data_IF_286809986735
#
_entry.id   IF_286809986735
#
_cell.length_a   1.000
_cell.length_b   1.000
_cell.length_c   1.000
_cell.angle_alpha   90.00
_cell.angle_beta   90.00
_cell.angle_gamma   90.00
#
_symmetry.space_group_name_H-M   'P 1'
#
loop_
_entity.id
_entity.type
_entity.pdbx_description
1 polymer ?
#
# COMPACT_ATOMS: atom_id res chain seq x y z
N UNK A 1 -27.77 6.52 9.51
CA UNK A 1 -26.84 7.36 9.40
C UNK A 1 -25.43 6.92 9.43
N UNK A 2 -24.70 7.00 8.10
CA UNK A 2 -23.01 7.08 8.17
C UNK A 2 -22.16 8.03 8.93
N UNK A 3 -21.06 6.89 9.45
CA UNK A 3 -20.32 7.74 10.44
C UNK A 3 -19.82 8.34 9.97
N UNK A 4 -19.13 10.12 10.26
CA UNK A 4 -18.09 10.87 9.80
C UNK A 4 -16.81 11.54 10.55
N UNK A 5 -15.59 10.98 10.28
CA UNK A 5 -14.66 11.44 11.24
C UNK A 5 -13.81 12.01 10.50
N UNK A 6 -13.12 13.53 10.99
CA UNK A 6 -12.28 14.58 10.40
C UNK A 6 -11.14 14.55 11.35
N UNK A 7 -10.11 13.68 11.44
CA UNK A 7 -8.64 14.59 11.61
C UNK A 7 -8.31 15.55 10.87
N UNK A 8 -7.90 16.66 11.46
CA UNK A 8 -6.73 17.59 10.83
C UNK A 8 -6.31 18.52 11.46
N UNK A 9 -4.74 17.64 11.65
CA UNK A 9 -3.84 18.15 12.30
C UNK A 9 -2.80 19.38 11.53
N UNK A 10 -1.59 19.70 11.71
CA UNK A 10 -0.44 20.38 11.20
C UNK A 10 0.82 19.73 10.68
N UNK A 11 1.42 19.88 10.27
CA UNK A 11 3.00 19.32 10.06
C UNK A 11 3.45 19.79 11.22
N UNK A 12 3.63 21.05 12.01
CA UNK A 12 4.16 21.02 13.24
C UNK A 12 3.07 20.71 14.76
N UNK A 13 2.21 20.48 14.22
CA UNK A 13 0.61 19.97 15.43
C UNK A 13 0.56 18.84 14.88
N UNK A 14 0.86 17.22 14.68
CA UNK A 14 -0.08 15.95 13.73
C UNK A 14 -0.80 15.81 15.25
N UNK A 15 -2.08 15.19 14.57
CA UNK A 15 -3.09 14.52 15.74
C UNK A 15 -2.15 13.24 15.73
N UNK A 16 -1.88 12.61 17.31
CA UNK A 16 -1.50 11.27 17.79
C UNK A 16 -2.33 10.13 17.90
N UNK A 17 -2.54 9.23 17.29
CA UNK A 17 -3.58 8.37 17.82
C UNK A 17 -2.51 7.59 18.42
N UNK A 18 -2.55 6.56 19.59
CA UNK A 18 -1.61 5.54 19.80
C UNK A 18 -2.81 4.40 20.56
N UNK A 19 -2.72 3.29 21.27
CA UNK A 19 -3.16 2.35 21.99
C UNK A 19 -1.96 1.35 22.54
N UNK A 20 -3.45 0.28 23.48
CA UNK A 20 -2.46 -0.57 24.09
C UNK A 20 -2.08 -1.63 23.37
N UNK A 21 -1.40 -2.78 23.87
CA UNK A 21 -1.61 -3.91 23.04
C UNK A 21 -3.05 -4.32 22.34
N UNK A 22 -2.56 -4.76 21.28
CA UNK A 22 -3.33 -5.31 20.37
C UNK A 22 -4.48 -3.99 19.94
N UNK A 23 -4.29 -2.86 19.67
CA UNK A 23 -5.55 -2.20 18.66
C UNK A 23 -5.64 -2.32 17.86
N UNK A 24 -6.83 -1.74 16.82
CA UNK A 24 -6.55 -1.46 15.76
C UNK A 24 -6.85 0.28 15.18
N UNK A 25 -6.14 0.78 14.34
CA UNK A 25 -6.16 1.95 14.10
C UNK A 25 -7.23 2.66 13.77
N UNK A 26 -7.48 3.54 12.60
CA UNK A 26 -8.94 3.72 11.72
C UNK A 26 -9.66 2.84 11.06
N UNK A 27 -10.66 2.38 11.53
CA UNK A 27 -11.56 1.61 10.70
C UNK A 27 -12.58 2.17 9.85
N UNK A 28 -12.41 2.63 8.57
CA UNK A 28 -13.58 3.18 7.88
C UNK A 28 -14.42 1.86 6.93
N UNK A 29 -15.59 1.50 7.60
CA UNK A 29 -16.68 0.35 7.60
C UNK A 29 -17.11 1.26 5.71
N UNK A 30 -18.10 0.76 5.12
CA UNK A 30 -18.48 1.00 3.79
C UNK A 30 -19.65 1.86 3.92
N UNK A 31 -19.80 3.09 3.46
CA UNK A 31 -20.49 4.63 3.44
C UNK A 31 -19.94 5.46 4.63
N UNK A 32 -18.80 4.80 5.34
CA UNK A 32 -17.92 6.09 6.62
C UNK A 32 -17.58 7.05 5.79
N UNK A 33 -17.39 7.70 6.01
CA UNK A 33 -15.89 8.89 5.71
C UNK A 33 -15.16 9.53 6.72
N UNK A 34 -14.14 9.29 5.99
CA UNK A 34 -12.77 9.94 6.67
C UNK A 34 -12.21 10.83 6.03
N UNK A 35 -11.64 11.90 6.47
CA UNK A 35 -10.75 12.78 6.35
C UNK A 35 -9.61 12.63 7.35
N UNK A 36 -8.45 12.45 6.92
CA UNK A 36 -7.06 12.58 7.31
C UNK A 36 -5.88 13.62 6.73
N UNK A 37 -5.83 14.28 7.69
CA UNK A 37 -4.42 15.43 7.15
C UNK A 37 -3.76 14.98 8.59
N UNK A 38 -2.41 15.31 7.98
CA UNK A 38 -1.13 15.72 9.42
C UNK A 38 -1.57 14.38 10.49
N UNK A 39 -1.69 13.20 10.43
CA UNK A 39 -1.87 12.34 11.55
C UNK A 39 -1.24 11.21 11.46
N UNK A 40 -0.33 10.94 12.93
CA UNK A 40 0.21 9.91 13.37
C UNK A 40 -0.63 8.16 13.89
N UNK A 41 -0.14 7.54 13.07
CA UNK A 41 -0.93 6.58 13.66
C UNK A 41 0.20 5.39 14.44
N UNK A 42 0.16 4.85 15.70
CA UNK A 42 1.49 4.37 16.43
C UNK A 42 0.90 2.98 16.95
N UNK A 43 1.86 2.00 16.20
CA UNK A 43 2.09 0.50 17.12
C UNK A 43 0.16 0.06 16.91
N UNK A 44 -0.51 0.07 15.86
CA UNK A 44 -2.12 -0.27 15.99
C UNK A 44 -1.52 -1.89 14.92
N UNK A 45 -2.04 -2.97 15.35
CA UNK A 45 -2.40 -4.15 14.52
C UNK A 45 -2.43 -3.75 12.83
N UNK A 46 -2.94 -3.20 12.72
CA UNK A 46 -3.31 -2.35 11.00
C UNK A 46 -3.71 -0.88 11.35
N UNK A 47 -2.56 -0.20 10.92
CA UNK A 47 -2.66 0.76 10.93
C UNK A 47 -3.90 2.52 10.43
N UNK A 48 -4.33 1.95 9.04
CA UNK A 48 -5.96 2.29 8.63
C UNK A 48 -6.18 1.24 7.70
N UNK A 49 -7.54 0.90 7.97
CA UNK A 49 -8.19 -0.15 7.48
C UNK A 49 -9.56 0.94 6.38
N UNK A 50 -9.18 0.70 5.59
CA UNK A 50 -9.70 1.47 3.89
C UNK A 50 -11.00 0.52 3.43
N UNK A 51 -12.34 0.78 3.82
CA UNK A 51 -13.80 -0.13 3.56
C UNK A 51 -14.22 0.44 2.73
N UNK A 52 -13.75 2.08 2.27
CA UNK A 52 -14.85 2.71 1.61
C UNK A 52 -14.24 3.88 0.44
N UNK A 53 -15.03 4.24 -0.28
CA UNK A 53 -14.70 4.84 -1.28
C UNK A 53 -14.57 6.19 -0.72
N UNK A 54 -15.08 7.25 0.20
CA UNK A 54 -15.15 8.38 0.84
C UNK A 54 -14.08 8.64 1.54
N UNK A 55 -12.65 8.18 1.38
CA UNK A 55 -11.76 8.27 2.44
C UNK A 55 -11.08 9.54 1.74
N UNK A 56 -10.30 10.16 2.32
CA UNK A 56 -9.31 11.36 1.78
C UNK A 56 -8.11 11.63 2.90
N UNK A 57 -7.20 10.75 2.33
CA UNK A 57 -5.77 11.35 3.01
C UNK A 57 -4.93 12.58 2.97
N UNK A 58 -4.15 12.94 3.78
CA UNK A 58 -3.13 13.85 3.79
C UNK A 58 -1.68 13.78 4.72
N UNK A 59 -0.72 13.51 3.78
CA UNK A 59 0.02 13.57 4.93
C UNK A 59 0.19 12.71 6.46
N UNK A 60 -0.21 12.00 6.08
CA UNK A 60 -0.53 10.68 6.98
C UNK A 60 0.67 9.81 7.26
N UNK A 61 0.71 9.71 8.69
CA UNK A 61 1.95 8.73 9.20
C UNK A 61 1.43 7.27 10.16
N UNK A 62 1.91 6.57 9.58
CA UNK A 62 2.19 5.17 10.48
C UNK A 62 3.21 4.43 10.75
N UNK A 63 3.31 4.00 12.16
CA UNK A 63 4.49 3.38 12.51
C UNK A 63 4.03 2.72 13.41
N UNK A 64 5.01 1.57 13.15
CA UNK A 64 5.51 0.23 13.54
C UNK A 64 3.73 -0.54 13.90
N UNK A 65 3.38 -1.02 12.91
CA UNK A 65 2.08 -1.58 12.46
C UNK A 65 2.48 -3.15 12.70
N UNK A 66 2.16 -4.02 12.96
CA UNK A 66 1.89 -5.41 13.13
C UNK A 66 1.64 -6.24 12.04
N UNK A 67 0.40 -6.17 11.43
CA UNK A 67 -0.29 -6.72 10.23
C UNK A 67 -0.19 -6.09 8.99
N UNK A 68 -0.97 -4.72 9.22
CA UNK A 68 -0.62 -3.43 7.85
C UNK A 68 -0.38 -2.45 8.60
N UNK A 69 0.19 -1.77 7.46
CA UNK A 69 0.13 0.41 7.71
C UNK A 69 -0.94 0.20 7.15
N UNK A 70 -1.07 0.06 5.76
CA UNK A 70 -2.66 0.28 5.45
C UNK A 70 -3.51 -0.84 4.85
N UNK A 71 -4.58 -1.26 5.18
CA UNK A 71 -5.30 -2.59 4.27
C UNK A 71 -6.23 -1.88 3.58
N UNK A 72 -6.26 -2.04 2.06
CA UNK A 72 -7.25 -1.87 1.19
C UNK A 72 -8.44 -3.21 0.91
N UNK A 73 -10.00 -2.93 1.72
CA UNK A 73 -11.05 -4.22 1.24
C UNK A 73 -11.22 -3.78 -0.04
N UNK A 74 -12.17 -4.67 -0.42
CA UNK A 74 -12.77 -4.80 -1.92
C UNK A 74 -13.79 -3.43 -2.04
N UNK A 75 -14.54 -3.24 -0.91
CA UNK A 75 -15.23 -2.09 -1.05
C UNK A 75 -14.87 -0.67 -0.89
N UNK A 76 -13.05 -1.00 -0.86
CA UNK A 76 -12.36 0.67 -0.92
C UNK A 76 -12.66 0.96 -2.38
N UNK A 77 -12.86 2.73 -3.10
CA UNK A 77 -12.78 2.95 -3.87
C UNK A 77 -12.13 1.89 -5.33
N UNK A 78 -11.55 2.39 -6.44
CA UNK A 78 -10.46 2.37 -7.14
C UNK A 78 -9.47 3.05 -7.27
N UNK A 79 -9.17 3.95 -6.87
CA UNK A 79 -7.88 4.72 -6.73
C UNK A 79 -7.69 5.39 -5.46
N UNK A 80 -6.67 4.88 -4.96
CA UNK A 80 -6.36 4.92 -3.34
C UNK A 80 -5.40 5.97 -3.74
N UNK A 81 -5.35 7.19 -2.71
CA UNK A 81 -4.44 8.21 -3.14
C UNK A 81 -4.24 7.81 -1.29
N UNK A 82 -2.94 7.70 -1.12
CA UNK A 82 -2.44 7.78 0.38
C UNK A 82 -1.87 9.50 0.72
N UNK A 83 -1.65 10.42 -0.64
CA UNK A 83 -2.18 11.57 -0.10
C UNK A 83 -0.18 12.02 0.70
N UNK A 84 0.39 11.67 -0.41
CA UNK A 84 1.58 11.68 0.43
C UNK A 84 2.29 11.32 1.94
N UNK A 85 1.45 10.02 1.73
CA UNK A 85 1.64 9.74 3.01
C UNK A 85 2.98 8.47 3.70
N UNK A 86 3.69 8.38 4.99
CA UNK A 86 4.74 7.84 4.82
C UNK A 86 4.19 6.36 5.97
N UNK A 87 4.87 5.15 5.63
CA UNK A 87 4.25 4.08 6.47
C UNK A 87 5.68 3.30 6.99
N UNK A 88 6.16 3.50 8.13
CA UNK A 88 7.44 3.27 8.89
C UNK A 88 7.47 2.15 9.53
N UNK A 89 8.52 0.96 10.01
CA UNK A 89 8.78 -0.21 10.17
C UNK A 89 7.29 -0.95 10.24
N UNK A 90 7.02 -1.15 9.18
CA UNK A 90 5.42 -2.08 9.11
C UNK A 90 6.36 -3.34 9.78
N UNK A 91 5.52 -4.75 10.57
CA UNK A 91 6.15 -5.52 10.85
C UNK A 91 5.85 -6.46 9.84
N UNK A 92 4.31 -6.66 9.49
CA UNK A 92 3.75 -6.74 8.21
C UNK A 92 4.00 -5.91 6.40
N UNK A 93 3.30 -6.13 5.98
CA UNK A 93 2.98 -5.37 4.83
C UNK A 93 2.82 -3.69 5.41
N UNK A 94 3.35 -3.33 3.90
CA UNK A 94 2.77 -1.31 4.20
C UNK A 94 2.10 -1.65 3.57
N UNK A 95 1.19 -2.14 2.70
CA UNK A 95 0.13 -1.53 2.44
C UNK A 95 -0.61 -3.31 1.57
N UNK A 96 -1.30 -3.33 2.50
CA UNK A 96 -2.50 -4.79 1.88
C UNK A 96 -3.59 -4.30 1.03
N UNK A 97 -3.30 -5.14 -0.19
CA UNK A 97 -5.10 -4.68 -1.06
C UNK A 97 -5.70 -6.06 -0.83
N UNK A 98 -6.60 -6.21 -0.41
CA UNK A 98 -7.59 -7.59 -0.60
C UNK A 98 -7.95 -8.00 -2.24
N UNK A 99 -8.38 -8.95 -2.03
CA UNK A 99 -8.94 -9.75 -3.27
C UNK A 99 -9.70 -8.49 -4.36
N UNK A 100 -9.53 -8.01 -5.60
CA UNK A 100 -9.98 -6.91 -6.46
C UNK A 100 -10.45 -7.94 -7.72
N UNK A 101 -11.77 -7.94 -7.71
CA UNK A 101 -12.42 -8.21 -9.43
C UNK A 101 -12.38 -6.79 -10.25
N UNK A 102 -11.68 -5.27 -9.94
CA UNK A 102 -11.55 -4.13 -10.42
C UNK A 102 -10.57 -3.57 -10.42
N UNK A 103 -10.38 -2.97 -11.60
CA UNK A 103 -9.13 -1.83 -11.81
C UNK A 103 -8.89 -1.54 -10.44
N UNK A 104 -7.14 -1.26 -10.00
CA UNK A 104 -7.33 -0.42 -9.15
C UNK A 104 -5.64 0.32 -8.93
N UNK A 105 -5.80 1.35 -8.36
CA UNK A 105 -4.72 1.84 -8.41
C UNK A 105 -3.93 2.54 -6.67
N UNK A 106 -2.95 2.30 -6.47
CA UNK A 106 -2.46 2.92 -5.34
C UNK A 106 -1.00 3.99 -5.86
N UNK A 107 -1.16 5.34 -5.24
CA UNK A 107 -0.45 6.37 -5.06
C UNK A 107 0.05 7.15 -4.12
N UNK A 108 0.73 7.73 -4.65
CA UNK A 108 1.68 8.58 -3.24
C UNK A 108 1.76 8.68 -1.74
N UNK A 109 2.70 7.02 -1.60
CA UNK A 109 2.98 6.68 -0.30
C UNK A 109 4.67 5.92 -0.50
N UNK A 110 5.11 6.77 0.90
CA UNK A 110 6.20 5.87 0.81
C UNK A 110 6.05 4.60 2.41
N UNK A 111 7.11 3.79 1.74
CA UNK A 111 7.03 2.63 2.55
C UNK A 111 8.48 2.00 3.29
N UNK A 112 9.24 2.62 4.50
CA UNK A 112 10.48 1.97 4.94
C UNK A 112 10.79 1.76 5.68
N UNK A 113 11.81 0.79 6.17
CA UNK A 113 12.50 -0.08 6.82
C UNK A 113 11.66 -1.48 7.25
N UNK A 114 10.71 -1.85 6.19
CA UNK A 114 9.71 -2.50 6.76
C UNK A 114 10.17 -4.03 6.49
N UNK A 115 9.48 -4.92 7.40
CA UNK A 115 9.61 -6.71 7.43
C UNK A 115 9.05 -7.56 6.68
N UNK A 116 7.89 -7.01 6.14
CA UNK A 116 7.06 -7.78 5.33
C UNK A 116 7.57 -6.82 3.56
N UNK A 117 6.40 -7.16 2.54
CA UNK A 117 5.98 -6.35 1.87
C UNK A 117 5.64 -5.15 1.55
N UNK A 118 6.47 -4.10 1.05
CA UNK A 118 6.13 -2.71 1.27
C UNK A 118 4.50 -2.35 0.47
N UNK A 119 4.39 -2.76 -0.34
CA UNK A 119 3.46 -2.97 -1.38
C UNK A 119 2.48 -4.72 -1.77
N UNK A 120 1.22 -4.96 -0.95
CA UNK A 120 0.88 -6.41 -1.39
C UNK A 120 -0.06 -6.30 -2.11
N UNK A 121 -0.82 -6.67 -3.55
CA UNK A 121 -2.01 -7.29 -4.55
C UNK A 121 -2.07 -8.46 -3.87
N UNK A 122 -3.61 -9.43 -3.22
CA UNK A 122 -3.73 -10.31 -2.93
C UNK A 122 -4.77 -10.33 -3.96
N UNK A 123 -4.26 -11.31 -5.56
CA UNK A 123 -5.24 -12.19 -6.05
C UNK A 123 -5.88 -10.56 -7.20
N UNK A 124 -5.32 -9.36 -7.71
CA UNK A 124 -6.03 -8.45 -8.15
C UNK A 124 -6.39 -9.27 -9.62
N UNK A 125 -6.94 -8.42 -10.23
CA UNK A 125 -7.56 -9.02 -11.44
C UNK A 125 -7.82 -7.37 -12.30
N UNK A 126 -8.06 -7.39 -13.45
CA UNK A 126 -8.27 -6.47 -15.09
C UNK A 126 -6.56 -5.15 -14.43
N UNK A 127 -6.68 -4.25 -14.34
CA UNK A 127 -5.62 -3.49 -13.97
C UNK A 127 -5.22 -2.68 -12.87
N UNK A 128 -3.44 -2.56 -12.81
CA UNK A 128 -2.73 -2.38 -11.41
C UNK A 128 -2.36 -1.22 -11.95
N UNK A 129 -2.38 -0.27 -11.22
CA UNK A 129 -1.71 1.11 -11.07
C UNK A 129 -0.92 1.70 -9.73
N UNK A 130 0.31 1.89 -9.92
CA UNK A 130 1.37 1.74 -9.30
C UNK A 130 2.24 3.08 -9.19
N UNK A 131 1.41 4.26 -8.44
CA UNK A 131 2.35 5.97 -9.04
C UNK A 131 2.82 6.59 -7.78
N UNK A 132 3.86 7.33 -7.97
CA UNK A 132 4.54 8.30 -6.81
C UNK A 132 4.91 7.56 -5.52
N UNK A 133 5.23 6.15 -5.58
CA UNK A 133 5.48 5.60 -4.60
C UNK A 133 7.17 4.82 -4.44
N UNK A 134 7.31 5.30 -3.23
CA UNK A 134 8.74 5.07 -2.72
C UNK A 134 8.55 4.03 -1.73
N UNK A 135 9.87 2.80 -2.15
CA UNK A 135 9.76 1.42 -0.74
C UNK A 135 11.27 1.33 -0.68
N UNK A 136 11.61 1.38 0.25
CA UNK A 136 13.26 1.34 0.51
C UNK A 136 13.40 0.28 2.11
N UNK A 137 14.54 -0.44 1.83
CA UNK A 137 14.90 -1.10 2.73
C UNK A 137 13.85 -2.19 3.30
N UNK A 138 12.93 -2.80 2.55
CA UNK A 138 12.03 -4.08 3.03
C UNK A 138 12.74 -5.22 2.93
N UNK A 139 11.56 -6.28 3.38
CA UNK A 139 12.33 -7.62 3.48
C UNK A 139 11.65 -8.65 3.04
N UNK A 140 10.91 -8.56 2.42
CA UNK A 140 9.83 -9.23 1.37
C UNK A 140 9.95 -9.09 -0.06
N UNK A 141 9.34 -8.79 -0.96
CA UNK A 141 9.12 -8.13 -2.39
C UNK A 141 8.73 -6.59 -1.44
N UNK A 142 9.49 -5.27 -2.40
CA UNK A 142 8.75 -3.89 -2.36
C UNK A 142 7.57 -4.26 -2.81
N UNK A 143 7.40 -4.60 -4.00
CA UNK A 143 5.50 -4.62 -4.84
C UNK A 143 5.45 -6.04 -5.15
N UNK A 144 4.66 -6.71 -4.95
CA UNK A 144 3.93 -8.17 -4.44
C UNK A 144 2.52 -8.11 -5.47
N UNK A 145 2.71 -8.56 -6.74
CA UNK A 145 1.80 -8.75 -7.47
C UNK A 145 1.58 -10.47 -7.53
N UNK A 146 0.56 -10.97 -7.33
CA UNK A 146 0.28 -12.44 -8.14
C UNK A 146 -1.51 -12.72 -7.75
N UNK A 147 -1.72 -12.95 -9.16
CA UNK A 147 -3.09 -13.22 -9.98
C UNK A 147 -3.89 -13.92 -9.17
N UNK A 148 -5.11 -14.24 -9.58
CA UNK A 148 -5.70 -15.71 -8.58
C UNK A 148 -5.91 -16.17 -10.29
N UNK A 149 -5.79 -17.70 -9.48
CA UNK A 149 -5.74 -18.70 -11.06
C UNK A 149 -6.72 -18.54 -11.81
N UNK A 150 -7.51 -18.32 -12.67
CA UNK A 150 -8.30 -18.12 -14.12
C UNK A 150 -9.15 -17.17 -13.94
N UNK A 151 -8.08 -15.75 -13.43
CA UNK A 151 -8.91 -14.95 -13.51
C UNK A 151 -7.15 -13.57 -14.04
N UNK A 152 -6.98 -13.47 -14.93
CA UNK A 152 -5.34 -12.99 -15.41
C UNK A 152 -5.50 -11.54 -15.31
N UNK A 153 -4.37 -11.00 -14.59
CA UNK A 153 -4.12 -9.37 -14.83
C UNK A 153 -4.29 -9.27 -16.15
N UNK A 154 -5.10 -7.94 -16.27
CA UNK A 154 -5.20 -7.46 -17.70
C UNK A 154 -3.95 -6.74 -18.13
N UNK A 155 -3.16 -5.68 -17.06
CA UNK A 155 -2.24 -4.76 -17.73
C UNK A 155 -1.57 -4.49 -16.25
N UNK A 156 -0.28 -4.23 -15.88
CA UNK A 156 0.45 -3.64 -14.67
C UNK A 156 1.05 -2.46 -15.66
N UNK A 157 0.86 -1.17 -14.73
CA UNK A 157 1.20 -0.03 -14.60
C UNK A 157 2.25 0.58 -13.34
N UNK A 158 3.68 0.34 -13.48
CA UNK A 158 3.89 1.46 -12.16
C UNK A 158 4.95 2.67 -12.64
N UNK A 159 4.66 3.91 -12.16
CA UNK A 159 4.77 4.77 -12.68
C UNK A 159 5.59 5.77 -11.75
N UNK A 160 6.32 6.32 -11.79
CA UNK A 160 7.37 7.26 -10.59
C UNK A 160 7.75 6.26 -9.97
N UNK A 161 7.94 5.16 -9.71
CA UNK A 161 8.39 4.57 -8.64
C UNK A 161 9.52 4.13 -8.20
N UNK A 162 10.37 4.29 -7.13
CA UNK A 162 11.39 4.17 -6.27
C UNK A 162 11.72 3.09 -5.47
N UNK A 163 12.69 1.79 -5.89
CA UNK A 163 12.81 0.87 -5.22
C UNK A 163 14.42 0.82 -4.78
N UNK A 164 14.19 1.52 -3.23
CA UNK A 164 16.15 1.46 -2.80
C UNK A 164 16.55 0.91 -1.88
N UNK A 165 17.39 0.37 -1.88
CA UNK A 165 18.29 -0.17 -0.78
C UNK A 165 17.63 -1.70 -0.12
N UNK A 166 17.13 -2.39 -1.21
CA UNK A 166 16.55 -3.64 -0.53
C UNK A 166 17.59 -4.74 -0.44
N UNK A 167 18.17 -4.79 0.91
CA UNK A 167 19.28 -5.82 0.62
C UNK A 167 19.09 -7.41 1.44
N UNK A 168 17.63 -7.67 1.08
CA UNK A 168 17.04 -9.00 1.93
C UNK A 168 16.36 -8.87 1.45
N UNK A 169 15.31 -10.25 1.42
CA UNK A 169 13.82 -10.59 0.79
C UNK A 169 13.92 -10.80 -0.43
N UNK A 170 13.20 -11.36 -1.73
CA UNK A 170 13.06 -11.71 -2.89
C UNK A 170 13.35 -11.16 -4.13
N UNK A 171 12.55 -9.75 -3.99
CA UNK A 171 13.33 -9.37 -5.23
C UNK A 171 12.50 -7.62 -4.68
N UNK A 172 12.94 -6.33 -5.63
CA UNK A 172 12.12 -4.99 -5.93
C UNK A 172 10.78 -5.85 -6.07
N UNK A 173 10.16 -5.76 -7.66
CA UNK A 173 8.97 -5.88 -7.49
C UNK A 173 8.68 -7.45 -8.20
N UNK A 174 7.68 -8.19 -7.85
CA UNK A 174 7.32 -9.39 -8.60
C UNK A 174 5.75 -9.00 -9.18
N UNK A 175 5.90 -9.62 -10.29
CA UNK A 175 4.64 -9.81 -11.23
C UNK A 175 4.48 -11.43 -11.46
N UNK A 176 3.47 -11.53 -11.00
CA UNK A 176 3.14 -13.19 -11.58
C UNK A 176 1.83 -13.20 -11.91
N UNK A 177 1.38 -13.74 -13.08
CA UNK A 177 0.31 -14.06 -13.93
C UNK A 177 0.34 -14.78 -15.03
N UNK A 178 -0.79 -15.72 -15.05
CA UNK A 178 -0.97 -16.12 -16.46
C UNK A 178 -0.67 -15.72 -18.06
N UNK A 179 -1.26 -14.62 -17.69
CA UNK A 179 -1.16 -13.36 -18.95
C UNK A 179 -1.19 -12.30 -18.25
N UNK A 180 -0.46 -11.45 -19.16
CA UNK A 180 -0.84 -9.97 -18.94
C UNK A 180 -1.09 -8.95 -20.52
N UNK A 181 -1.87 -8.14 -21.12
CA UNK A 181 -1.67 -8.25 -22.27
C UNK A 181 -0.65 -6.28 -21.89
N UNK A 182 -0.54 -5.77 -21.05
CA UNK A 182 0.28 -4.46 -21.22
C UNK A 182 1.25 -4.68 -19.66
N UNK A 183 2.31 -4.72 -19.47
CA UNK A 183 3.20 -4.37 -18.00
C UNK A 183 4.33 -3.04 -18.49
N UNK A 184 3.94 -2.19 -17.98
CA UNK A 184 4.75 -0.73 -18.30
C UNK A 184 5.62 -0.18 -17.04
N UNK A 185 6.44 -0.05 -17.02
CA UNK A 185 7.21 0.14 -15.95
C UNK A 185 8.57 1.63 -16.55
N UNK A 186 7.43 2.88 -16.03
CA UNK A 186 7.88 4.46 -16.72
C UNK A 186 8.51 4.75 -15.22
N UNK A 187 9.50 5.68 -15.78
CA UNK A 187 10.18 6.58 -15.32
C UNK A 187 10.51 6.56 -13.31
N UNK A 188 10.58 4.60 -13.49
CA UNK A 188 11.43 4.39 -12.36
C UNK A 188 12.67 3.62 -11.85
N UNK A 189 12.97 3.95 -10.64
CA UNK A 189 14.33 4.03 -10.48
C UNK A 189 14.72 3.31 -9.32
N UNK A 190 15.61 1.76 -9.84
CA UNK A 190 15.73 0.77 -8.46
C UNK A 190 17.58 1.16 -8.62
N UNK A 191 17.69 1.25 -7.26
CA UNK A 191 18.87 1.74 -6.57
C UNK A 191 19.69 1.26 -5.18
N UNK A 192 20.57 0.47 -6.03
CA UNK A 192 21.78 0.01 -4.63
C UNK A 192 20.87 -1.42 -4.05
N UNK A 193 19.92 -1.99 -5.08
CA UNK A 193 19.34 -3.24 -4.67
C UNK A 193 20.40 -4.64 -4.41
N UNK A 194 20.75 -5.12 -3.57
CA UNK A 194 21.39 -6.68 -4.12
C UNK A 194 19.93 -8.08 -4.54
N UNK A 195 19.07 -7.60 -3.86
CA UNK A 195 17.85 -8.76 -4.78
C UNK A 195 18.08 -8.15 -5.59
N UNK A 196 17.00 -9.20 -6.89
CA UNK A 196 16.56 -9.09 -8.35
C UNK A 196 15.73 -7.69 -7.89
N UNK A 197 15.23 -6.62 -9.20
CA UNK A 197 15.41 -5.48 -9.24
C UNK A 197 13.35 -5.87 -9.55
N UNK A 198 13.20 -6.56 -10.48
CA UNK A 198 11.88 -6.73 -10.99
C UNK A 198 12.02 -8.17 -11.58
N UNK A 199 11.24 -8.86 -10.93
CA UNK A 199 10.66 -10.42 -11.55
C UNK A 199 9.10 -10.29 -12.31
N UNK A 200 9.22 -10.71 -13.33
CA UNK A 200 8.07 -11.16 -14.48
C UNK A 200 7.84 -12.35 -14.83
N UNK A 201 6.90 -13.31 -14.48
CA UNK A 201 6.57 -14.93 -14.26
C UNK A 201 5.20 -14.34 -15.58
N UNK A 202 5.53 -14.95 -16.49
CA UNK A 202 4.04 -14.94 -17.40
C UNK A 202 3.81 -16.57 -17.82
N UNK A 203 2.86 -17.43 -17.35
CA UNK A 203 2.57 -19.10 -17.60
C UNK A 203 1.00 -19.36 -18.08
#
# INVERSE_FOLDING_TARGET
>A
MTGKLYLNGTVSQPIRLFGGATWRGLVVKPGGTLVLSHTTVEGASIGLWIGSEKVQIEHAKILDSVIHGVEVTDSAGQDIDLGHSEILRAKGTGVGIDERKTSTAIRNVAVRDGWGSGIDFVSPTKDVHIENVLISNGSSYAIHITEFPGAPLKSVSVRNVTVADQRRGHAGILISSGSAEEINIDRSIFARNTVPSLIVTLE
#
